data_IF_760726279646
#
_entry.id   IF_760726279646
#
_cell.length_a   1.000
_cell.length_b   1.000
_cell.length_c   1.000
_cell.angle_alpha   90.00
_cell.angle_beta   90.00
_cell.angle_gamma   90.00
#
_symmetry.space_group_name_H-M   'P 1'
#
loop_
_entity.id
_entity.type
_entity.pdbx_description
1 polymer ?
#
# COMPACT_ATOMS: atom_id res chain seq x y z
N UNK A 1 -31.87 -8.87 -65.77
CA UNK A 1 -31.48 -8.06 -67.22
C UNK A 1 -29.89 -7.89 -66.88
N UNK A 2 -29.08 -7.61 -68.09
CA UNK A 2 -27.68 -7.25 -67.61
C UNK A 2 -26.88 -6.86 -66.70
N UNK A 3 -26.06 -8.20 -66.52
CA UNK A 3 -24.84 -7.83 -65.61
C UNK A 3 -23.68 -7.05 -66.68
N UNK A 4 -23.00 -6.04 -65.73
CA UNK A 4 -22.08 -5.15 -66.25
C UNK A 4 -20.78 -5.55 -65.10
N UNK A 5 -20.04 -6.47 -65.22
CA UNK A 5 -18.66 -6.75 -64.47
C UNK A 5 -17.62 -5.90 -65.21
N UNK A 6 -16.95 -4.75 -64.40
CA UNK A 6 -15.91 -3.74 -64.37
C UNK A 6 -14.61 -4.57 -64.13
N UNK A 7 -13.56 -5.06 -64.38
CA UNK A 7 -12.59 -5.59 -64.34
C UNK A 7 -11.01 -4.26 -63.75
N UNK A 8 -10.72 -4.44 -62.81
CA UNK A 8 -9.99 -3.22 -62.71
C UNK A 8 -8.48 -4.06 -62.65
N UNK A 9 -7.40 -3.72 -63.28
CA UNK A 9 -6.15 -4.10 -63.19
C UNK A 9 -5.09 -3.43 -61.88
N UNK A 10 -4.48 -4.56 -61.55
CA UNK A 10 -3.56 -4.18 -60.58
C UNK A 10 -1.86 -4.25 -61.24
N UNK A 11 -1.98 -3.07 -61.24
CA UNK A 11 -0.11 -2.67 -61.48
C UNK A 11 0.46 -2.51 -60.07
N UNK A 12 1.39 -3.94 -60.09
CA UNK A 12 2.64 -4.18 -58.74
C UNK A 12 3.54 -2.92 -59.56
N UNK A 13 4.06 -2.00 -58.25
CA UNK A 13 5.25 -1.26 -58.24
C UNK A 13 5.97 -1.90 -57.56
N UNK A 14 7.15 -2.12 -57.70
CA UNK A 14 8.12 -2.95 -56.88
C UNK A 14 8.93 -1.76 -56.75
N UNK A 15 9.67 -1.36 -55.70
CA UNK A 15 10.34 -0.60 -55.06
C UNK A 15 11.54 -1.28 -54.51
N UNK A 16 12.59 -1.38 -54.58
CA UNK A 16 14.01 -1.73 -54.14
C UNK A 16 14.52 -1.05 -53.43
N UNK A 17 14.51 -1.16 -52.31
CA UNK A 17 15.00 -0.38 -51.08
C UNK A 17 16.50 -0.77 -51.16
N UNK A 18 17.53 0.08 -51.20
CA UNK A 18 18.99 -0.63 -51.08
C UNK A 18 19.73 0.02 -49.84
N UNK A 19 19.56 -1.21 -48.79
CA UNK A 19 19.88 -0.43 -47.29
C UNK A 19 21.88 -0.79 -47.56
N UNK A 20 22.01 0.52 -46.87
CA UNK A 20 23.34 0.26 -46.20
C UNK A 20 23.17 0.01 -44.62
N UNK A 21 24.19 -1.03 -44.62
CA UNK A 21 24.36 -1.61 -43.47
C UNK A 21 25.56 -0.82 -42.81
N UNK A 22 25.38 -0.12 -42.05
CA UNK A 22 26.57 0.54 -40.92
C UNK A 22 27.05 -0.06 -39.97
N UNK A 23 27.49 -0.85 -39.34
CA UNK A 23 28.23 -1.31 -38.45
C UNK A 23 28.75 -0.14 -37.62
N UNK A 24 28.07 0.19 -36.56
CA UNK A 24 28.41 1.34 -35.42
C UNK A 24 29.13 0.11 -34.17
N UNK A 25 30.52 0.76 -33.47
CA UNK A 25 31.02 -0.11 -32.53
C UNK A 25 29.78 -0.31 -31.69
N UNK A 26 29.42 -1.26 -30.79
CA UNK A 26 28.49 -0.73 -29.66
C UNK A 26 29.88 -0.20 -28.56
N UNK A 27 29.69 0.76 -27.69
CA UNK A 27 29.73 0.97 -26.88
C UNK A 27 29.82 0.74 -25.62
N UNK A 28 30.51 0.14 -25.07
CA UNK A 28 30.42 -1.07 -23.98
C UNK A 28 30.69 -0.53 -23.02
N UNK A 29 30.44 1.36 -22.70
CA UNK A 29 30.40 1.75 -21.45
C UNK A 29 28.74 2.59 -21.35
N UNK A 30 27.55 2.34 -22.37
CA UNK A 30 26.81 2.59 -22.27
C UNK A 30 25.92 1.52 -20.64
N UNK A 31 26.06 2.84 -19.49
CA UNK A 31 25.76 2.72 -18.42
C UNK A 31 24.26 2.74 -18.70
N UNK A 32 23.47 1.24 -18.52
CA UNK A 32 22.36 1.34 -18.50
C UNK A 32 21.62 1.97 -17.24
N UNK A 33 20.98 3.17 -17.68
CA UNK A 33 20.31 4.22 -16.69
C UNK A 33 19.15 2.93 -16.39
N UNK A 34 19.33 2.62 -14.56
CA UNK A 34 18.30 2.30 -13.48
C UNK A 34 16.79 1.84 -14.48
N UNK A 35 16.63 1.05 -14.56
CA UNK A 35 15.11 0.46 -15.24
C UNK A 35 14.32 0.93 -13.66
N UNK A 36 13.83 2.56 -14.31
CA UNK A 36 12.55 3.20 -13.22
C UNK A 36 12.00 1.52 -12.61
N UNK A 37 11.81 1.09 -11.17
CA UNK A 37 11.11 -0.18 -11.11
C UNK A 37 9.53 -0.09 -10.99
N UNK A 38 8.98 0.20 -12.67
CA UNK A 38 6.82 1.13 -12.90
C UNK A 38 6.36 -0.11 -12.14
N UNK A 39 6.89 -1.40 -11.90
CA UNK A 39 6.46 -2.59 -11.16
C UNK A 39 6.13 -2.18 -9.75
N UNK A 40 7.07 -1.61 -9.03
CA UNK A 40 6.90 -1.39 -7.60
C UNK A 40 6.13 -0.16 -7.23
N UNK A 41 5.89 0.82 -8.58
CA UNK A 41 5.18 2.05 -8.22
C UNK A 41 3.80 1.57 -8.31
N UNK A 42 3.41 0.23 -9.37
CA UNK A 42 2.09 -0.10 -9.94
C UNK A 42 1.41 -0.45 -8.27
N UNK A 43 2.70 -1.42 -7.76
CA UNK A 43 2.14 -2.52 -6.67
C UNK A 43 2.12 -1.84 -5.43
N UNK A 44 2.23 -0.53 -5.33
CA UNK A 44 2.13 0.29 -4.18
C UNK A 44 1.48 1.08 -4.46
N UNK A 45 0.99 1.53 -5.45
CA UNK A 45 -0.64 2.09 -5.91
C UNK A 45 -1.85 1.19 -5.95
N UNK A 46 -1.97 -0.07 -6.08
CA UNK A 46 -2.74 -0.81 -5.75
C UNK A 46 -3.09 -1.29 -4.36
N UNK A 47 -1.57 -1.49 -3.65
CA UNK A 47 -2.02 -1.55 -2.12
C UNK A 47 -2.95 -0.33 -1.39
N UNK A 48 -2.38 0.81 -1.73
CA UNK A 48 -2.93 1.91 -1.43
C UNK A 48 -4.57 1.79 -1.68
N UNK A 49 -4.79 1.79 -2.91
CA UNK A 49 -6.30 1.82 -3.39
C UNK A 49 -7.15 0.64 -2.47
N UNK A 50 -6.05 -0.03 -2.59
CA UNK A 50 -7.05 -1.58 -2.38
C UNK A 50 -7.09 -1.05 0.01
N UNK A 51 -5.94 -0.63 0.64
CA UNK A 51 -6.25 -0.14 1.62
C UNK A 51 -7.36 0.99 2.00
N UNK A 52 -7.34 1.57 1.07
CA UNK A 52 -8.47 2.83 0.96
C UNK A 52 -9.85 2.43 0.96
N UNK A 53 -9.86 1.40 -0.08
CA UNK A 53 -11.28 0.50 -0.04
C UNK A 53 -11.68 -0.08 0.82
N UNK A 54 -11.02 -0.99 1.48
CA UNK A 54 -11.08 -1.53 3.32
C UNK A 54 -11.55 -0.89 3.91
N UNK A 55 -11.17 0.08 4.09
CA UNK A 55 -10.92 1.24 5.35
C UNK A 55 -11.91 2.52 4.86
N UNK A 56 -12.28 2.86 3.90
CA UNK A 56 -13.42 4.23 3.33
C UNK A 56 -14.44 4.10 4.29
N UNK A 57 -15.03 3.24 5.10
CA UNK A 57 -16.45 2.69 5.55
C UNK A 57 -16.21 3.54 7.07
N UNK A 58 -14.65 3.29 7.69
CA UNK A 58 -14.26 3.61 8.95
C UNK A 58 -14.02 5.13 8.79
N UNK A 59 -13.88 5.88 7.86
CA UNK A 59 -14.05 7.18 7.98
C UNK A 59 -15.35 7.73 8.91
N UNK A 60 -16.34 7.11 9.49
CA UNK A 60 -16.95 6.98 10.26
C UNK A 60 -16.62 6.56 11.68
N UNK A 61 -16.01 6.76 12.22
CA UNK A 61 -15.84 5.73 13.91
C UNK A 61 -16.61 4.82 14.48
N UNK A 62 -17.91 5.14 14.37
CA UNK A 62 -18.98 4.81 14.35
C UNK A 62 -19.30 3.41 13.95
N UNK A 63 -19.28 3.51 12.74
CA UNK A 63 -19.19 2.29 11.70
C UNK A 63 -17.60 1.23 12.23
N UNK A 64 -16.64 1.85 12.59
CA UNK A 64 -15.40 0.67 13.45
C UNK A 64 -15.93 0.01 14.67
N UNK A 65 -16.51 0.89 15.45
CA UNK A 65 -16.73 0.98 16.55
C UNK A 65 -17.97 -0.60 16.65
N UNK A 66 -18.92 -0.31 15.49
CA UNK A 66 -20.03 -1.39 15.47
C UNK A 66 -19.49 -3.07 14.91
N UNK A 67 -18.66 -2.80 14.08
CA UNK A 67 -17.68 -3.87 13.55
C UNK A 67 -16.53 -4.33 14.60
N UNK A 68 -16.71 -3.98 15.52
CA UNK A 68 -15.86 -4.60 17.06
C UNK A 68 -14.71 -3.86 16.97
N UNK A 69 -14.07 -2.32 16.70
CA UNK A 69 -12.66 -1.95 16.92
C UNK A 69 -12.74 -1.25 18.37
N UNK A 70 -12.40 -1.35 19.09
CA UNK A 70 -11.90 -0.78 20.09
C UNK A 70 -10.72 0.23 20.99
N UNK A 71 -10.54 1.50 20.99
CA UNK A 71 -9.60 1.60 21.40
C UNK A 71 -8.86 1.11 22.44
N UNK A 72 -7.25 1.33 22.10
CA UNK A 72 -6.43 0.46 22.54
C UNK A 72 -5.39 1.04 23.52
N UNK A 73 -4.66 2.49 22.85
CA UNK A 73 -3.99 3.27 23.01
C UNK A 73 -4.80 3.91 24.64
N UNK A 74 -4.02 4.85 25.68
CA UNK A 74 -4.68 5.24 26.54
C UNK A 74 -5.20 6.70 26.26
N UNK A 75 -4.60 6.68 25.03
CA UNK A 75 -5.30 8.36 24.66
C UNK A 75 -5.05 8.26 23.15
N UNK A 76 -4.53 9.83 22.82
CA UNK A 76 -4.12 10.44 21.70
C UNK A 76 -2.37 10.70 21.90
N UNK A 77 -1.61 9.70 20.68
CA UNK A 77 -0.36 9.91 20.67
C UNK A 77 0.78 10.47 19.93
N UNK A 78 1.10 11.50 20.44
CA UNK A 78 1.55 12.55 18.88
C UNK A 78 2.29 11.58 17.97
N UNK A 79 2.53 11.80 17.10
CA UNK A 79 2.77 10.96 15.70
C UNK A 79 2.40 9.82 15.51
N UNK A 80 1.07 9.30 16.19
CA UNK A 80 0.27 8.15 16.04
C UNK A 80 -1.13 8.39 16.17
N UNK A 81 -1.54 9.22 17.13
CA UNK A 81 -3.20 9.31 16.95
C UNK A 81 -3.32 8.51 18.32
N UNK A 82 -4.91 7.91 17.96
CA UNK A 82 -5.57 6.92 18.72
C UNK A 82 -6.01 5.49 18.19
N UNK A 83 -5.20 4.82 18.86
CA UNK A 83 -5.09 3.38 17.90
C UNK A 83 -7.11 2.81 18.46
N UNK A 84 -7.78 1.96 17.23
CA UNK A 84 -8.85 1.13 17.67
C UNK A 84 -7.98 0.14 16.66
N UNK A 85 -7.95 -1.07 17.48
CA UNK A 85 -8.21 -2.58 17.60
C UNK A 85 -8.97 -3.42 17.01
N UNK A 86 -9.31 -4.32 16.04
CA UNK A 86 -10.17 -5.32 15.98
C UNK A 86 -9.40 -6.95 16.66
N UNK A 87 -9.77 -6.93 17.83
CA UNK A 87 -9.55 -8.42 18.06
C UNK A 87 -9.90 -9.28 17.46
N UNK A 88 -10.61 -9.44 17.01
CA UNK A 88 -11.41 -10.96 16.17
C UNK A 88 -10.62 -10.81 14.66
N UNK A 89 -9.89 -9.83 14.40
CA UNK A 89 -9.30 -10.01 13.12
C UNK A 89 -7.92 -10.80 13.46
N UNK A 90 -7.28 -10.17 14.54
CA UNK A 90 -5.70 -11.03 15.27
C UNK A 90 -5.42 -12.82 14.73
N UNK A 91 -4.84 -12.36 13.60
CA UNK A 91 -4.26 -13.76 13.01
C UNK A 91 -2.92 -13.69 12.56
N UNK A 92 -2.29 -15.07 12.40
CA UNK A 92 -1.36 -15.11 11.56
C UNK A 92 -1.12 -14.95 9.49
N UNK A 93 -1.78 -14.12 9.26
CA UNK A 93 -2.17 -13.98 7.86
C UNK A 93 -2.27 -12.51 7.63
N UNK A 94 -1.79 -12.39 6.29
CA UNK A 94 -1.60 -10.94 6.28
C UNK A 94 -3.15 -10.88 5.28
N UNK A 95 -3.83 -9.70 5.68
CA UNK A 95 -5.10 -9.38 4.68
C UNK A 95 -5.13 -8.17 4.80
N UNK A 96 -5.29 -7.69 3.77
CA UNK A 96 -5.31 -6.17 3.25
C UNK A 96 -6.58 -5.68 3.38
N UNK A 97 -7.58 -6.50 3.37
CA UNK A 97 -9.26 -6.09 2.63
C UNK A 97 -9.50 -6.15 4.32
N UNK A 98 -9.13 -6.50 5.44
CA UNK A 98 -9.52 -6.41 7.10
C UNK A 98 -8.90 -5.85 7.80
N UNK A 99 -8.39 -4.87 7.75
CA UNK A 99 -6.67 -3.93 8.39
C UNK A 99 -7.32 -4.23 9.83
N UNK A 100 -6.60 -4.90 10.88
CA UNK A 100 -6.66 -5.13 12.53
C UNK A 100 -6.60 -3.94 13.11
N UNK A 101 -6.20 -2.69 12.48
CA UNK A 101 -5.90 -1.67 13.38
C UNK A 101 -6.23 -0.44 12.67
N UNK A 102 -6.98 0.71 13.19
CA UNK A 102 -7.18 1.88 12.48
C UNK A 102 -7.12 2.90 13.04
N UNK A 103 -6.38 4.06 12.69
CA UNK A 103 -5.34 4.91 13.48
C UNK A 103 -5.91 6.46 13.42
N UNK A 104 -6.78 7.01 14.33
CA UNK A 104 -7.75 8.65 14.54
C UNK A 104 -6.98 9.80 15.22
N UNK A 105 -7.74 10.56 14.85
CA UNK A 105 -6.80 11.88 15.46
C UNK A 105 -8.05 12.49 15.93
N UNK A 106 -8.63 13.11 16.80
CA UNK A 106 -9.69 13.99 17.28
C UNK A 106 -9.64 15.86 16.93
N UNK A 107 -10.80 15.91 16.53
CA UNK A 107 -10.72 16.97 15.51
C UNK A 107 -11.47 18.27 16.32
N UNK A 108 -11.11 19.64 16.21
CA UNK A 108 -11.49 20.70 16.80
C UNK A 108 -13.00 20.64 17.01
N UNK A 109 -13.99 19.98 16.25
CA UNK A 109 -15.49 19.99 16.29
C UNK A 109 -15.71 18.80 17.47
N UNK A 110 -14.69 17.89 17.73
CA UNK A 110 -15.14 16.70 18.99
C UNK A 110 -15.44 15.68 17.56
N UNK A 111 -14.92 15.40 16.09
CA UNK A 111 -15.00 14.54 15.59
C UNK A 111 -13.92 13.69 15.22
N UNK A 112 -13.88 12.42 15.05
CA UNK A 112 -12.76 11.60 14.76
C UNK A 112 -12.38 11.86 13.02
N UNK A 113 -10.98 11.71 13.01
CA UNK A 113 -10.84 11.95 11.56
C UNK A 113 -9.56 10.61 11.54
N UNK A 114 -10.73 9.77 10.09
CA UNK A 114 -9.57 8.16 10.29
C UNK A 114 -7.95 9.10 9.35
N UNK A 115 -6.80 8.80 9.84
CA UNK A 115 -5.73 8.87 9.37
C UNK A 115 -5.04 7.78 8.31
N UNK A 116 -4.57 6.68 9.21
CA UNK A 116 -4.64 5.40 8.35
C UNK A 116 -4.89 4.21 8.97
N UNK A 117 -4.21 3.28 8.32
CA UNK A 117 -4.74 1.54 9.34
C UNK A 117 -3.27 1.09 9.37
N UNK A 118 -3.09 0.14 10.13
CA UNK A 118 -2.06 -1.17 10.63
C UNK A 118 -2.51 -2.81 10.09
N UNK A 119 -1.35 -3.38 9.49
CA UNK A 119 -2.17 -4.71 9.16
C UNK A 119 -1.13 -5.14 10.37
N UNK A 120 -1.77 -5.74 10.92
CA UNK A 120 -0.59 -6.79 12.30
C UNK A 120 -1.11 -7.54 12.02
N UNK A 121 0.13 -8.88 11.71
CA UNK A 121 0.43 -10.37 12.09
C UNK A 121 0.78 -10.56 13.51
N UNK A 122 -0.06 -12.28 13.82
CA UNK A 122 0.97 -12.63 15.32
C UNK A 122 1.66 -13.01 14.65
N UNK A 123 2.89 -12.82 15.02
CA UNK A 123 4.52 -13.61 14.73
C UNK A 123 4.24 -15.25 15.38
N UNK A 124 3.49 -15.71 16.40
CA UNK A 124 3.40 -16.99 16.41
C UNK A 124 3.33 -18.06 15.22
N UNK A 125 2.42 -17.81 14.88
CA UNK A 125 1.32 -18.49 13.67
C UNK A 125 1.93 -18.27 12.61
N UNK A 126 2.62 -17.27 12.44
CA UNK A 126 3.18 -17.27 10.80
C UNK A 126 4.67 -17.75 11.18
N UNK A 127 5.17 -17.18 12.09
CA UNK A 127 6.35 -18.06 11.88
C UNK A 127 6.56 -19.45 12.06
N UNK A 128 5.71 -20.03 12.30
CA UNK A 128 5.66 -21.96 12.06
C UNK A 128 5.23 -21.99 10.96
N UNK A 129 5.16 -21.06 10.10
CA UNK A 129 5.40 -21.46 8.38
C UNK A 129 6.10 -21.14 7.27
N UNK A 130 6.39 -19.92 8.05
CA UNK A 130 7.26 -18.60 7.45
C UNK A 130 8.89 -18.37 7.76
N UNK A 131 9.96 -17.71 7.26
CA UNK A 131 10.91 -17.93 7.79
C UNK A 131 11.09 -16.29 7.69
N UNK A 132 11.26 -15.49 8.47
CA UNK A 132 11.31 -13.78 8.49
C UNK A 132 9.80 -13.16 8.44
N UNK A 133 9.84 -12.34 8.42
CA UNK A 133 8.74 -11.21 8.34
C UNK A 133 7.81 -11.08 6.90
N UNK A 134 6.68 -11.05 6.76
CA UNK A 134 6.01 -10.82 6.38
C UNK A 134 6.06 -9.74 5.12
N UNK A 135 5.80 -9.72 4.14
CA UNK A 135 5.71 -8.42 2.76
C UNK A 135 4.68 -8.86 2.26
N UNK A 136 3.95 -7.56 2.25
CA UNK A 136 3.09 -7.04 0.89
C UNK A 136 3.46 -5.87 -0.22
N UNK A 137 2.53 -6.39 -1.03
CA UNK A 137 3.04 -5.09 -2.37
C UNK A 137 4.58 -5.08 -2.34
N UNK A 138 5.90 -5.45 -2.22
CA UNK A 138 7.15 -4.55 -1.86
C UNK A 138 7.52 -3.80 -0.88
N UNK A 139 6.13 -3.76 0.31
CA UNK A 139 6.10 -3.19 1.65
C UNK A 139 6.68 -4.37 2.59
N UNK A 140 7.93 -4.33 3.20
CA UNK A 140 8.15 -5.39 4.57
C UNK A 140 7.99 -5.14 5.88
N UNK A 141 6.74 -6.13 6.43
CA UNK A 141 6.58 -5.89 7.45
C UNK A 141 7.50 -5.50 9.25
N UNK A 142 7.22 -4.31 10.15
CA UNK A 142 8.10 -3.82 11.27
C UNK A 142 8.09 -5.39 11.75
N UNK A 143 9.36 -6.15 12.19
CA UNK A 143 9.55 -6.97 13.28
C UNK A 143 9.82 -6.33 14.60
N UNK A 144 8.68 -6.65 15.31
CA UNK A 144 7.98 -6.37 17.02
C UNK A 144 7.82 -7.65 17.39
N UNK A 145 8.71 -8.53 17.64
CA UNK A 145 9.02 -9.65 18.65
C UNK A 145 9.81 -9.56 19.48
N UNK A 146 10.63 -8.70 19.44
CA UNK A 146 11.68 -8.37 20.48
C UNK A 146 10.72 -7.77 22.11
N UNK A 147 11.35 -8.11 23.24
CA UNK A 147 10.81 -7.47 24.27
C UNK A 147 10.70 -5.60 24.11
N UNK A 148 9.31 -4.75 24.24
CA UNK A 148 9.71 -3.53 24.76
C UNK A 148 9.39 -2.62 23.06
N UNK A 149 9.25 -3.58 22.05
CA UNK A 149 8.75 -3.03 20.76
C UNK A 149 7.57 -2.35 20.85
N UNK A 150 7.38 -0.86 19.61
CA UNK A 150 6.28 -0.50 20.17
C UNK A 150 5.07 -1.12 19.46
N UNK A 151 3.88 -1.26 20.09
CA UNK A 151 2.30 -1.65 19.83
C UNK A 151 2.14 -2.49 21.08
N UNK A 152 0.91 -3.91 20.68
CA UNK A 152 0.54 -4.39 21.33
C UNK A 152 1.45 -5.53 21.95
N UNK A 153 1.43 -5.84 23.55
CA UNK A 153 2.22 -6.34 24.21
C UNK A 153 2.50 -8.03 23.74
N UNK A 154 2.57 -8.58 22.28
CA UNK A 154 2.44 -9.71 21.94
C UNK A 154 3.78 -9.44 20.95
N UNK A 155 4.45 -10.44 20.52
CA UNK A 155 5.22 -10.64 19.36
C UNK A 155 4.48 -10.60 18.03
N UNK A 156 5.00 -9.90 17.68
CA UNK A 156 4.02 -9.31 16.38
C UNK A 156 4.96 -8.86 15.26
N UNK A 157 4.30 -8.69 13.86
CA UNK A 157 4.53 -8.20 12.48
C UNK A 157 3.60 -6.97 12.37
N UNK A 158 4.29 -5.63 12.03
CA UNK A 158 3.43 -4.95 11.35
C UNK A 158 3.74 -3.90 9.99
N UNK A 159 2.54 -3.34 9.78
CA UNK A 159 2.99 -2.41 8.58
C UNK A 159 1.64 -1.11 8.54
N UNK A 160 2.44 0.05 8.72
CA UNK A 160 1.80 1.52 8.97
C UNK A 160 1.36 1.37 7.36
N UNK A 161 0.14 2.55 7.06
CA UNK A 161 0.07 3.03 5.83
C UNK A 161 -1.42 3.97 6.47
N UNK A 162 -0.08 5.43 5.97
CA UNK A 162 -1.18 7.00 6.12
C UNK A 162 -2.03 7.12 4.81
N UNK A 163 -2.95 6.39 4.63
CA UNK A 163 -3.65 6.46 3.14
C UNK A 163 -4.40 7.80 3.04
N UNK A 164 -5.00 7.64 4.63
CA UNK A 164 -5.95 9.19 4.76
C UNK A 164 -5.27 10.35 5.28
N UNK A 165 -4.09 10.58 5.42
CA UNK A 165 -3.15 11.66 6.13
C UNK A 165 -2.25 11.22 5.45
N UNK A 166 -1.69 12.45 4.93
CA UNK A 166 -0.18 12.72 4.39
C UNK A 166 0.79 12.59 5.50
N UNK A 167 1.81 11.97 5.28
CA UNK A 167 3.20 11.86 6.04
C UNK A 167 3.89 12.16 4.99
N UNK A 168 4.98 13.27 5.48
CA UNK A 168 6.28 14.03 5.02
C UNK A 168 7.51 12.38 5.42
N UNK A 169 7.24 11.46 5.85
CA UNK A 169 8.60 11.14 6.27
C UNK A 169 8.13 9.54 5.02
N UNK A 170 6.94 9.23 4.66
CA UNK A 170 6.28 8.38 3.85
C UNK A 170 5.72 7.60 4.48
N UNK A 171 4.65 6.93 3.18
CA UNK A 171 3.38 6.34 3.23
C UNK A 171 3.47 5.30 4.52
N UNK A 172 4.23 4.36 4.53
CA UNK A 172 4.20 3.25 5.17
C UNK A 172 5.27 3.10 6.42
N UNK A 173 5.75 4.56 6.94
CA UNK A 173 6.48 4.76 8.07
C UNK A 173 5.97 4.50 9.51
N UNK A 174 6.37 4.36 10.42
CA UNK A 174 5.37 3.82 11.76
C UNK A 174 4.82 5.25 12.25
N UNK A 175 5.53 6.63 12.32
CA UNK A 175 5.59 7.88 12.65
C UNK A 175 5.09 8.57 11.50
N UNK A 176 4.03 9.13 12.20
CA UNK A 176 3.57 10.70 11.10
C UNK A 176 4.07 12.13 11.94
N UNK A 177 5.03 13.04 11.76
CA UNK A 177 5.25 13.86 12.57
C UNK A 177 3.53 15.10 12.79
N UNK A 178 3.12 15.32 11.29
CA UNK A 178 2.47 16.16 11.60
C UNK A 178 1.34 15.69 12.36
N UNK A 179 0.85 14.40 12.92
CA UNK A 179 0.22 14.35 14.11
C UNK A 179 0.19 14.54 15.46
N UNK A 180 -0.44 15.60 16.13
CA UNK A 180 0.07 16.67 16.96
C UNK A 180 -1.00 16.52 18.43
N UNK A 181 -2.39 15.73 18.11
CA UNK A 181 -2.81 15.43 19.02
C UNK A 181 -3.45 16.64 19.49
N UNK A 182 -3.61 17.87 19.05
CA UNK A 182 -3.86 19.53 19.43
C UNK A 182 -5.27 19.26 20.36
N UNK A 183 -5.75 18.53 19.85
CA UNK A 183 -7.72 18.34 20.05
C UNK A 183 -7.92 17.30 20.84
N UNK A 184 -6.97 16.59 21.35
CA UNK A 184 -7.03 15.70 22.27
C UNK A 184 -7.55 15.79 23.50
N UNK A 185 -8.49 15.57 24.48
CA UNK A 185 -9.09 16.10 25.51
C UNK A 185 -8.79 15.15 27.01
#
# INVERSE_FOLDING_TARGET
MSNTIARLTLAALTATLAGCAGDAPLDPTAQSAPALSVGAAETEGALVAQLRQASVRFRDIQVARDEGYIQTSPGCVAGFGIVYRNNALLDGVVDADHPEILLYEPQKNGRMRLLGIELLVLAIPWDATHSGPPTYAGQTFEDRRAPGSAGPPFPNYALHAWVWHHNPNGLFTPFNPTITCEFAS
#
